data_IF_472791884237
#
_entry.id   IF_472791884237
#
_cell.length_a   1.000
_cell.length_b   1.000
_cell.length_c   1.000
_cell.angle_alpha   90.00
_cell.angle_beta   90.00
_cell.angle_gamma   90.00
#
_symmetry.space_group_name_H-M   'P 1'
#
loop_
_entity.id
_entity.type
_entity.pdbx_description
1 polymer ?
#
# COMPACT_ATOMS: atom_id res chain seq x y z
N UNK A 1 -41.01 -37.18 -37.88
CA UNK A 1 -40.57 -37.50 -36.90
C UNK A 1 -39.08 -37.25 -37.20
N UNK A 2 -38.53 -36.35 -36.23
CA UNK A 2 -37.21 -36.13 -35.58
C UNK A 2 -35.91 -36.07 -36.57
N UNK A 3 -35.52 -34.83 -37.20
CA UNK A 3 -34.53 -34.41 -37.64
C UNK A 3 -33.84 -33.57 -35.92
N UNK A 4 -32.55 -34.57 -35.87
CA UNK A 4 -31.70 -34.48 -34.51
C UNK A 4 -30.79 -32.64 -35.17
N UNK A 5 -30.79 -32.00 -34.54
CA UNK A 5 -29.75 -30.55 -34.62
C UNK A 5 -28.88 -31.01 -34.00
N UNK A 6 -27.35 -31.20 -34.37
CA UNK A 6 -26.31 -31.22 -33.04
C UNK A 6 -26.25 -29.42 -32.97
N UNK A 7 -25.65 -29.37 -31.84
CA UNK A 7 -25.60 -27.97 -31.18
C UNK A 7 -24.01 -27.84 -31.58
N UNK A 8 -23.93 -26.52 -32.31
CA UNK A 8 -22.57 -25.92 -32.14
C UNK A 8 -22.54 -25.12 -30.45
N UNK A 9 -21.91 -25.71 -29.76
CA UNK A 9 -21.51 -25.13 -28.42
C UNK A 9 -20.11 -26.02 -27.93
N UNK A 10 -19.18 -25.54 -28.79
CA UNK A 10 -17.84 -26.29 -28.21
C UNK A 10 -16.67 -25.37 -28.51
N UNK A 11 -17.12 -23.96 -29.20
CA UNK A 11 -16.27 -22.80 -29.41
C UNK A 11 -16.27 -21.79 -28.60
N UNK A 12 -16.69 -21.38 -27.71
CA UNK A 12 -16.94 -20.46 -26.60
C UNK A 12 -16.40 -20.82 -25.04
N UNK A 13 -15.81 -21.53 -24.93
CA UNK A 13 -14.91 -21.81 -23.62
C UNK A 13 -13.75 -22.18 -23.53
N UNK A 14 -12.91 -21.37 -23.99
CA UNK A 14 -11.41 -21.43 -24.65
C UNK A 14 -10.88 -19.70 -24.40
N UNK A 15 -12.11 -19.02 -24.66
CA UNK A 15 -11.73 -17.44 -24.43
C UNK A 15 -12.10 -16.87 -23.01
N UNK A 16 -13.00 -17.32 -21.87
CA UNK A 16 -13.02 -17.05 -20.66
C UNK A 16 -11.83 -17.54 -19.66
N UNK A 17 -11.33 -18.14 -19.95
CA UNK A 17 -9.68 -18.52 -19.39
C UNK A 17 -9.14 -17.74 -19.30
N UNK A 18 -9.02 -16.68 -20.07
CA UNK A 18 -7.54 -15.78 -20.09
C UNK A 18 -8.22 -14.03 -20.07
N UNK A 19 -9.46 -14.35 -19.52
CA UNK A 19 -9.60 -12.81 -19.17
C UNK A 19 -9.97 -13.09 -17.30
N UNK A 20 -9.89 -14.48 -16.41
CA UNK A 20 -10.20 -14.71 -15.36
C UNK A 20 -8.63 -15.18 -14.29
N UNK A 21 -7.43 -14.48 -14.90
CA UNK A 21 -5.93 -14.76 -14.30
C UNK A 21 -5.27 -13.04 -13.43
N UNK A 22 -6.65 -12.49 -13.43
CA UNK A 22 -5.81 -11.30 -12.36
C UNK A 22 -6.72 -10.96 -11.41
N UNK A 23 -7.31 -11.79 -10.37
CA UNK A 23 -7.69 -11.61 -8.95
C UNK A 23 -7.94 -12.51 -8.45
N UNK A 24 -6.76 -13.16 -8.60
CA UNK A 24 -6.26 -13.92 -7.35
C UNK A 24 -5.97 -13.81 -5.58
N UNK A 25 -7.27 -12.87 -5.36
CA UNK A 25 -6.88 -12.88 -3.38
C UNK A 25 -6.11 -14.31 -2.85
N UNK A 26 -4.86 -13.78 -3.07
CA UNK A 26 -3.99 -15.07 -3.26
C UNK A 26 -3.21 -14.99 -1.88
N UNK A 27 -3.05 -15.89 -1.21
CA UNK A 27 -2.33 -16.18 0.07
C UNK A 27 -0.57 -16.30 -0.72
N UNK A 28 -0.06 -14.86 -0.83
CA UNK A 28 1.10 -14.29 -1.38
C UNK A 28 2.30 -13.56 -0.81
N UNK A 29 3.25 -13.69 -0.37
CA UNK A 29 4.54 -12.72 0.41
C UNK A 29 4.06 -11.42 -0.58
N UNK A 30 4.53 -10.55 -0.20
CA UNK A 30 4.09 -9.51 -0.56
C UNK A 30 5.55 -8.29 0.05
N UNK A 31 5.90 -7.41 -0.69
CA UNK A 31 7.46 -6.46 -0.38
C UNK A 31 6.37 -5.53 0.44
N UNK A 32 6.64 -4.61 1.26
CA UNK A 32 6.05 -3.38 2.04
C UNK A 32 7.15 -2.46 2.07
N UNK A 33 6.75 -1.40 1.68
CA UNK A 33 7.26 -0.07 1.38
C UNK A 33 6.78 1.03 1.85
N UNK A 34 7.61 2.15 2.48
CA UNK A 34 6.89 3.11 2.92
C UNK A 34 7.48 4.70 2.02
N UNK A 35 6.66 5.16 1.07
CA UNK A 35 7.02 5.94 0.56
C UNK A 35 6.90 7.51 1.26
N UNK A 36 7.68 8.45 1.26
CA UNK A 36 7.85 9.78 2.34
C UNK A 36 8.22 11.08 1.14
N UNK A 37 7.61 12.14 1.16
CA UNK A 37 7.52 12.93 0.80
C UNK A 37 7.70 14.09 1.74
N UNK A 38 8.31 15.16 1.18
CA UNK A 38 8.42 16.50 1.98
C UNK A 38 6.25 17.07 1.66
N UNK A 39 6.30 17.87 2.95
CA UNK A 39 5.23 18.77 2.25
C UNK A 39 5.28 20.23 1.69
N UNK A 40 4.47 20.17 0.77
CA UNK A 40 5.48 21.76 0.19
C UNK A 40 4.79 22.84 1.39
N UNK A 41 5.51 24.06 1.36
CA UNK A 41 5.32 24.78 1.93
C UNK A 41 6.16 24.87 3.40
N UNK A 42 6.15 23.89 3.71
CA UNK A 42 6.93 23.46 5.22
C UNK A 42 8.03 23.66 5.77
N UNK A 43 8.87 24.06 4.48
CA UNK A 43 10.19 24.27 4.89
C UNK A 43 11.03 22.97 4.93
N UNK A 44 10.49 21.65 4.40
CA UNK A 44 11.48 20.51 5.00
C UNK A 44 11.43 20.22 6.22
N UNK A 45 10.06 20.72 7.34
CA UNK A 45 10.06 20.15 8.47
C UNK A 45 8.98 19.00 8.81
N UNK A 46 7.85 19.33 7.53
CA UNK A 46 6.62 18.11 7.90
C UNK A 46 6.38 16.96 6.55
N UNK A 47 6.27 16.06 6.51
CA UNK A 47 6.18 14.83 5.64
C UNK A 47 4.58 14.58 5.66
N UNK A 48 4.58 14.22 4.27
CA UNK A 48 3.48 12.90 4.31
C UNK A 48 4.07 11.61 4.14
N UNK A 49 3.27 10.40 4.05
CA UNK A 49 3.95 9.08 4.38
C UNK A 49 2.46 8.16 3.69
N UNK A 50 2.88 7.29 2.47
CA UNK A 50 2.25 6.19 2.35
C UNK A 50 2.59 4.79 2.53
N UNK A 51 2.03 3.89 2.24
CA UNK A 51 2.25 2.46 2.50
C UNK A 51 2.25 1.66 0.92
N UNK A 52 3.25 0.79 0.19
CA UNK A 52 3.00 0.79 -1.09
C UNK A 52 3.41 -0.93 -0.83
N UNK A 53 2.56 -1.74 -0.93
CA UNK A 53 2.36 -3.27 -1.21
C UNK A 53 2.74 -3.74 -2.51
N UNK A 54 3.52 -4.54 -3.02
CA UNK A 54 3.86 -4.77 -4.41
C UNK A 54 4.08 -6.86 -4.32
N UNK A 55 3.28 -7.49 -5.11
CA UNK A 55 3.46 -8.73 -4.91
C UNK A 55 5.08 -9.22 -5.41
N UNK A 56 5.33 -10.23 -4.20
CA UNK A 56 6.47 -10.46 -4.41
C UNK A 56 7.25 -11.00 -5.69
N UNK A 57 5.95 -11.86 -6.52
CA UNK A 57 6.60 -12.89 -7.02
C UNK A 57 6.11 -11.64 -8.81
N UNK A 58 5.81 -10.92 -8.47
CA UNK A 58 5.74 -9.44 -9.54
C UNK A 58 7.25 -9.17 -9.74
N UNK A 59 8.41 -8.80 -9.31
CA UNK A 59 9.16 -8.47 -9.31
C UNK A 59 10.44 -9.48 -10.05
N UNK A 60 11.34 -9.29 -10.68
CA UNK A 60 12.55 -10.19 -11.31
C UNK A 60 13.12 -10.60 -10.50
N UNK A 61 13.61 -12.25 -10.36
CA UNK A 61 14.55 -12.70 -9.68
C UNK A 61 15.93 -12.26 -9.13
N UNK A 62 16.23 -11.21 -9.61
CA UNK A 62 17.75 -10.34 -9.27
C UNK A 62 17.01 -9.11 -8.01
N UNK A 63 15.82 -8.87 -8.28
CA UNK A 63 15.26 -7.57 -7.69
C UNK A 63 14.66 -8.48 -6.66
N UNK A 64 14.04 -9.45 -6.54
CA UNK A 64 13.26 -10.18 -4.87
C UNK A 64 14.96 -10.27 -4.48
N UNK A 65 15.73 -11.43 -5.08
CA UNK A 65 17.04 -11.35 -4.26
C UNK A 65 17.76 -10.42 -3.43
N UNK A 66 17.76 -9.19 -3.79
CA UNK A 66 18.12 -7.92 -3.34
C UNK A 66 17.08 -7.55 -2.71
N UNK A 67 15.83 -7.19 -2.98
CA UNK A 67 14.98 -7.32 -1.52
C UNK A 67 14.90 -8.22 -0.29
N UNK A 68 14.65 -9.44 -0.44
CA UNK A 68 14.87 -10.24 0.07
C UNK A 68 16.24 -10.25 1.11
N UNK A 69 17.55 -9.95 0.94
CA UNK A 69 18.80 -9.67 1.49
C UNK A 69 18.46 -8.74 2.09
N UNK A 70 17.84 -7.77 1.59
CA UNK A 70 17.49 -6.36 2.70
C UNK A 70 16.72 -6.75 3.54
N UNK A 71 15.65 -7.08 3.17
CA UNK A 71 14.87 -7.69 4.41
C UNK A 71 15.28 -8.97 5.75
N UNK A 72 16.41 -9.65 5.07
CA UNK A 72 16.66 -10.32 5.98
C UNK A 72 17.43 -9.95 7.43
N UNK A 73 17.97 -8.84 7.01
CA UNK A 73 18.82 -7.93 7.70
C UNK A 73 18.27 -6.37 8.53
N UNK A 74 16.79 -6.29 8.46
CA UNK A 74 15.85 -5.47 8.26
C UNK A 74 16.11 -5.08 10.45
N UNK A 75 16.26 -3.84 11.27
CA UNK A 75 15.84 -3.75 12.25
C UNK A 75 14.27 -2.88 12.48
N UNK A 76 14.51 -1.96 11.71
CA UNK A 76 13.22 -1.21 11.16
C UNK A 76 12.66 -0.95 9.61
N UNK A 77 13.73 -0.49 8.79
CA UNK A 77 13.15 -0.26 7.57
C UNK A 77 15.06 0.21 6.97
N UNK A 78 14.74 -0.10 5.43
CA UNK A 78 16.18 0.28 4.51
C UNK A 78 15.58 1.46 3.62
N UNK A 79 16.40 2.71 3.29
CA UNK A 79 16.13 3.28 2.19
C UNK A 79 17.02 2.85 1.00
N UNK A 80 15.71 2.72 0.00
CA UNK A 80 16.15 2.39 -1.30
C UNK A 80 16.96 3.41 -1.98
N UNK A 81 17.60 3.21 -3.21
CA UNK A 81 18.76 3.78 -3.94
C UNK A 81 17.32 4.25 -5.36
N UNK A 82 17.08 5.53 -5.34
CA UNK A 82 16.87 6.23 -6.01
C UNK A 82 16.60 5.43 -7.45
N UNK A 83 17.73 5.14 -7.96
CA UNK A 83 18.51 4.68 -9.44
C UNK A 83 17.52 3.06 -9.45
N UNK A 84 17.25 2.25 -8.32
CA UNK A 84 17.02 0.86 -8.09
C UNK A 84 15.39 1.38 -8.23
N UNK A 85 14.27 1.76 -7.60
CA UNK A 85 13.13 2.00 -7.56
C UNK A 85 12.48 2.35 -8.85
N UNK A 86 13.25 3.32 -9.19
CA UNK A 86 13.10 4.47 -10.49
C UNK A 86 12.50 3.53 -11.66
N UNK A 87 14.03 2.80 -12.01
CA UNK A 87 13.60 1.55 -13.04
C UNK A 87 12.60 0.66 -12.77
N UNK A 88 11.91 0.30 -11.72
CA UNK A 88 11.17 -0.72 -11.52
C UNK A 88 9.58 -0.18 -11.22
N UNK A 89 9.01 -0.99 -12.01
CA UNK A 89 7.40 -0.35 -13.17
C UNK A 89 6.39 -1.38 -12.17
N UNK A 90 6.62 -2.48 -11.37
CA UNK A 90 5.92 -3.15 -10.64
C UNK A 90 4.42 -2.35 -10.39
N UNK A 91 3.52 -3.40 -10.27
CA UNK A 91 2.48 -2.40 -9.76
C UNK A 91 2.26 -2.96 -8.03
N UNK A 92 1.93 -1.95 -7.23
CA UNK A 92 1.63 -2.22 -6.29
C UNK A 92 -0.05 -1.42 -5.72
N UNK A 93 -0.42 -1.84 -4.62
CA UNK A 93 -1.57 -1.24 -4.37
C UNK A 93 -1.11 -0.28 -3.18
N UNK A 94 -1.11 1.07 -3.51
CA UNK A 94 -0.98 2.26 -2.35
C UNK A 94 -1.99 2.45 -1.49
N UNK A 95 -1.29 2.50 -0.21
CA UNK A 95 -2.19 2.76 0.76
C UNK A 95 -2.05 4.40 1.74
N UNK A 96 -2.71 4.99 1.37
CA UNK A 96 -2.85 6.41 2.04
C UNK A 96 -3.81 6.94 2.47
N UNK A 97 -3.59 7.99 3.65
CA UNK A 97 -4.55 8.88 3.72
C UNK A 97 -4.42 10.22 4.05
N UNK A 98 -5.49 10.98 3.81
CA UNK A 98 -5.50 12.60 3.19
C UNK A 98 -6.95 13.09 4.36
N UNK A 99 -6.73 14.18 4.43
CA UNK A 99 -8.43 15.14 5.04
C UNK A 99 -8.79 14.95 3.66
N UNK A 100 -10.67 14.75 3.97
CA UNK A 100 -11.41 15.12 3.03
C UNK A 100 -13.01 15.49 3.29
N UNK A 101 -13.51 16.31 2.96
CA UNK A 101 -14.90 16.43 3.16
C UNK A 101 -16.19 15.31 3.13
N UNK A 102 -14.83 14.11 3.40
CA UNK A 102 -16.22 13.22 3.91
C UNK A 102 -16.27 12.00 4.69
N UNK A 103 -17.13 11.69 5.30
CA UNK A 103 -17.80 11.00 7.05
C UNK A 103 -17.87 9.52 6.71
N UNK A 104 -17.75 9.00 5.62
CA UNK A 104 -18.20 7.64 5.72
C UNK A 104 -16.53 7.07 6.21
N UNK A 105 -17.15 5.53 6.40
CA UNK A 105 -15.46 5.15 6.89
C UNK A 105 -14.85 4.84 5.62
N UNK A 106 -13.70 5.03 5.96
CA UNK A 106 -12.32 4.62 5.08
C UNK A 106 -12.10 5.95 3.96
N UNK A 107 -13.32 6.69 3.75
CA UNK A 107 -13.44 7.98 2.36
C UNK A 107 -11.99 8.57 2.56
N UNK A 108 -11.18 8.92 3.16
CA UNK A 108 -10.13 9.31 3.09
C UNK A 108 -8.87 8.41 2.68
N UNK A 109 -8.94 7.09 2.75
CA UNK A 109 -8.00 6.44 2.31
C UNK A 109 -8.58 5.71 0.53
N UNK A 110 -7.87 6.63 -0.51
CA UNK A 110 -8.58 6.23 -1.63
C UNK A 110 -8.11 4.94 -1.94
N UNK A 111 -9.18 3.91 -2.23
CA UNK A 111 -9.06 2.68 -3.33
C UNK A 111 -9.41 1.77 -4.13
N UNK A 112 -8.93 3.09 -5.04
CA UNK A 112 -9.56 2.93 -6.65
C UNK A 112 -8.89 2.10 -7.42
N UNK A 113 -8.97 2.32 -8.54
CA UNK A 113 -7.90 1.16 -10.03
C UNK A 113 -6.84 2.35 -9.94
N UNK A 114 -6.80 3.46 -9.41
CA UNK A 114 -5.35 4.01 -9.84
C UNK A 114 -4.15 3.41 -8.33
N UNK A 115 -5.13 3.73 -7.24
CA UNK A 115 -4.24 2.84 -6.16
C UNK A 115 -4.17 1.44 -5.82
N UNK A 116 -5.14 1.07 -6.69
CA UNK A 116 -5.03 -0.66 -6.69
C UNK A 116 -3.61 -0.98 -7.76
N UNK A 117 -3.00 -0.50 -8.62
CA UNK A 117 -2.49 -0.60 -9.65
C UNK A 117 -1.13 0.37 -9.93
N UNK A 118 -0.79 0.86 -8.31
CA UNK A 118 0.24 2.04 -8.33
C UNK A 118 1.63 1.43 -8.92
N UNK A 119 2.18 2.05 -10.13
CA UNK A 119 3.38 1.77 -10.22
C UNK A 119 4.62 2.23 -9.44
N UNK A 120 5.48 1.29 -8.96
CA UNK A 120 6.45 1.59 -7.98
C UNK A 120 7.12 3.25 -7.58
N UNK A 121 7.56 3.24 -9.16
CA UNK A 121 8.47 3.69 -9.98
C UNK A 121 7.34 5.62 -9.91
N UNK A 122 6.46 5.14 -10.18
CA UNK A 122 5.41 6.58 -9.78
C UNK A 122 5.98 7.49 -8.74
N UNK A 123 5.74 8.89 -8.98
CA UNK A 123 5.93 9.79 -8.45
C UNK A 123 4.23 10.96 -8.22
N UNK A 124 3.34 10.02 -7.26
CA UNK A 124 2.46 10.27 -6.54
C UNK A 124 2.11 10.41 -5.66
N UNK A 125 1.14 11.08 -5.10
CA UNK A 125 0.52 10.87 -3.89
C UNK A 125 -0.92 11.26 -3.56
N UNK A 126 -1.76 10.50 -2.52
CA UNK A 126 -3.08 10.83 -2.14
C UNK A 126 -3.54 11.92 -2.22
N UNK A 127 -2.32 12.91 -1.34
CA UNK A 127 -2.53 14.64 -1.13
C UNK A 127 -1.92 15.17 -2.23
N UNK A 128 -2.25 16.39 -2.88
CA UNK A 128 -2.05 17.42 -3.86
C UNK A 128 -0.63 18.54 -3.29
N UNK A 129 -0.33 17.88 -1.57
CA UNK A 129 0.43 19.02 -0.95
C UNK A 129 2.15 18.33 -1.34
N UNK A 130 1.43 17.12 -1.26
CA UNK A 130 3.05 16.32 -0.89
C UNK A 130 4.33 16.94 -2.25
N UNK A 131 5.53 17.14 -1.89
CA UNK A 131 6.66 17.19 -3.12
C UNK A 131 6.81 15.86 -3.35
N UNK A 132 6.23 15.53 -4.58
CA UNK A 132 6.46 14.27 -4.68
C UNK A 132 7.92 13.84 -5.72
N UNK A 133 8.51 15.86 -6.16
CA UNK A 133 10.00 15.57 -6.55
C UNK A 133 10.90 15.11 -5.35
N UNK A 134 10.73 14.91 -4.41
CA UNK A 134 11.54 14.38 -3.68
C UNK A 134 10.99 13.32 -2.72
N UNK A 135 10.24 12.72 -3.58
CA UNK A 135 10.25 10.96 -3.19
C UNK A 135 11.13 10.60 -2.59
N UNK A 136 11.19 9.83 -1.57
CA UNK A 136 11.87 8.13 -1.25
C UNK A 136 11.28 7.27 -0.42
N UNK A 137 12.03 6.54 -1.16
CA UNK A 137 11.09 5.06 -0.77
C UNK A 137 12.02 4.00 0.08
N UNK A 138 11.67 3.38 1.22
CA UNK A 138 11.98 2.81 1.75
C UNK A 138 11.24 0.73 2.17
N UNK A 139 12.25 0.06 2.61
CA UNK A 139 11.52 -1.40 2.36
C UNK A 139 11.32 -1.96 4.16
N UNK A 140 10.24 -1.82 4.42
CA UNK A 140 9.91 -2.45 5.93
C UNK A 140 10.11 -4.09 6.30
N UNK A 141 10.04 -4.58 5.04
CA UNK A 141 9.89 -5.97 5.01
C UNK A 141 9.12 -7.12 4.15
N UNK A 142 8.63 -8.09 4.54
CA UNK A 142 8.11 -8.83 3.51
C UNK A 142 6.65 -9.21 4.54
N UNK A 143 5.70 -8.75 4.00
CA UNK A 143 4.29 -9.88 4.36
C UNK A 143 3.76 -10.07 3.89
N UNK A 144 2.75 -11.37 5.14
CA UNK A 144 1.75 -12.69 4.36
C UNK A 144 0.69 -12.28 3.38
N UNK A 145 0.25 -11.09 3.35
CA UNK A 145 -0.92 -10.92 2.40
C UNK A 145 -0.82 -9.61 1.36
N UNK A 146 -1.55 -9.42 0.72
CA UNK A 146 -1.68 -8.33 -0.45
C UNK A 146 -2.27 -6.99 0.35
N UNK A 147 -2.28 -5.58 -0.37
CA UNK A 147 -2.29 -4.42 0.10
C UNK A 147 -3.90 -4.15 0.00
N UNK A 148 -4.73 -5.17 -0.49
CA UNK A 148 -5.88 -4.91 -0.60
C UNK A 148 -6.13 -5.50 0.70
N UNK A 149 -5.87 -6.76 1.32
CA UNK A 149 -6.23 -7.37 2.03
C UNK A 149 -5.68 -6.46 3.51
N UNK A 150 -4.96 -5.55 3.21
CA UNK A 150 -4.07 -4.66 4.42
C UNK A 150 -4.94 -3.75 4.31
N UNK A 151 -5.85 -3.20 3.47
CA UNK A 151 -6.75 -1.98 2.99
C UNK A 151 -7.90 -2.73 4.06
N UNK A 152 -8.40 -3.59 4.19
CA UNK A 152 -9.48 -4.29 4.67
C UNK A 152 -9.47 -4.41 6.42
N UNK A 153 -7.90 -4.77 6.59
CA UNK A 153 -7.30 -5.29 7.98
C UNK A 153 -7.55 -3.63 8.59
N UNK A 154 -7.22 -2.07 8.18
CA UNK A 154 -7.12 -1.27 8.43
C UNK A 154 -8.45 -0.58 8.60
N UNK A 155 -9.60 -0.45 7.43
CA UNK A 155 -10.51 -0.04 7.25
C UNK A 155 -11.46 -0.52 8.05
N UNK A 156 -11.76 -2.34 8.06
CA UNK A 156 -13.33 -2.57 8.37
C UNK A 156 -13.46 -2.71 10.06
N UNK A 157 -12.19 -3.22 10.15
CA UNK A 157 -11.63 -3.34 11.86
C UNK A 157 -11.53 -2.18 12.44
N UNK A 158 -11.35 -0.98 11.80
CA UNK A 158 -11.20 0.56 12.68
C UNK A 158 -10.46 -0.02 14.17
N UNK A 159 -9.10 -0.10 13.63
CA UNK A 159 -8.42 -0.29 14.69
C UNK A 159 -7.78 0.50 15.43
N UNK A 160 -8.37 1.77 15.15
CA UNK A 160 -7.50 3.25 15.31
C UNK A 160 -8.51 4.64 15.12
N UNK A 161 -8.99 4.37 13.96
CA UNK A 161 -9.80 5.50 13.42
C UNK A 161 -10.92 4.74 12.40
N UNK A 162 -11.83 5.98 12.28
CA UNK A 162 -13.03 5.21 11.27
C UNK A 162 -12.15 5.65 9.61
N UNK A 163 -11.07 6.54 9.75
CA UNK A 163 -10.00 6.93 9.02
C UNK A 163 -11.37 7.95 7.43
N UNK A 164 -12.37 8.26 8.01
CA UNK A 164 -13.18 9.53 7.19
C UNK A 164 -12.50 10.89 6.86
N UNK A 165 -12.38 11.53 6.00
CA UNK A 165 -11.80 12.56 5.56
C UNK A 165 -11.84 13.64 6.83
N UNK A 166 -12.89 13.75 7.62
CA UNK A 166 -13.42 14.29 8.17
C UNK A 166 -12.90 13.86 9.45
N UNK A 167 -12.07 12.54 9.76
CA UNK A 167 -11.28 12.12 11.03
C UNK A 167 -9.89 12.97 10.98
N UNK A 168 -9.53 12.87 10.21
CA UNK A 168 -8.07 13.96 9.57
C UNK A 168 -8.00 15.03 10.89
N UNK A 169 -6.40 14.64 11.12
CA UNK A 169 -6.00 16.05 12.20
C UNK A 169 -4.37 15.70 12.26
N UNK A 170 -4.28 16.67 11.80
CA UNK A 170 -2.33 16.83 11.18
C UNK A 170 -1.70 16.42 12.38
N UNK A 171 -2.22 16.62 14.16
CA UNK A 171 -1.15 16.64 14.92
C UNK A 171 -1.66 14.65 15.49
N UNK A 172 -2.63 14.00 15.51
CA UNK A 172 -3.20 12.64 16.38
C UNK A 172 -3.60 12.33 15.08
N UNK A 173 -4.29 12.11 14.14
CA UNK A 173 -4.48 11.14 13.74
C UNK A 173 -4.71 11.57 11.70
N UNK A 174 -3.45 11.44 11.63
CA UNK A 174 -2.69 11.65 10.41
C UNK A 174 -2.65 10.63 9.22
N UNK A 175 -2.13 10.94 8.35
CA UNK A 175 -0.72 10.26 7.32
C UNK A 175 -0.56 9.16 7.73
N UNK A 176 0.70 9.97 8.36
CA UNK A 176 1.66 9.51 9.38
C UNK A 176 0.89 8.37 10.00
N UNK A 177 0.21 8.64 11.02
CA UNK A 177 -0.30 7.80 11.86
C UNK A 177 -1.28 6.88 11.27
N UNK A 178 -1.77 6.64 10.22
CA UNK A 178 -1.90 6.00 9.60
C UNK A 178 -1.06 4.84 8.76
N UNK A 179 0.47 5.48 8.10
CA UNK A 179 1.10 4.26 8.02
C UNK A 179 1.65 3.28 8.95
N UNK A 180 1.71 4.22 10.23
CA UNK A 180 1.66 2.89 11.62
C UNK A 180 0.98 2.43 12.04
N UNK A 181 -0.61 2.64 11.47
CA UNK A 181 -1.50 1.25 11.44
C UNK A 181 -1.51 0.49 10.87
N UNK A 182 -1.07 0.62 9.20
CA UNK A 182 -0.96 -0.45 8.18
C UNK A 182 0.18 -1.59 8.55
N UNK A 183 1.67 -0.83 9.19
CA UNK A 183 3.15 -0.76 8.58
C UNK A 183 2.56 -1.88 10.41
N UNK A 184 2.55 -1.64 11.67
CA UNK A 184 2.71 -2.24 12.78
C UNK A 184 1.38 -3.18 13.34
N UNK A 185 0.27 -2.44 12.57
CA UNK A 185 -1.28 -3.47 13.00
C UNK A 185 -1.44 -4.46 11.66
N UNK A 186 -1.33 -3.70 10.55
CA UNK A 186 -1.30 -4.94 9.74
C UNK A 186 -0.43 -5.85 9.49
N UNK A 187 0.53 -5.94 9.48
CA UNK A 187 1.47 -6.25 9.06
C UNK A 187 2.21 -6.84 10.04
N UNK A 188 2.57 -6.19 11.10
CA UNK A 188 3.03 -6.54 12.40
C UNK A 188 4.80 -6.23 12.20
N UNK A 189 5.02 -5.04 11.45
CA UNK A 189 6.54 -4.43 11.36
C UNK A 189 6.67 -3.09 12.20
N UNK A 190 8.00 -2.58 12.07
CA UNK A 190 8.54 -1.73 12.83
C UNK A 190 7.48 -0.32 12.66
N UNK A 191 6.84 0.19 13.52
CA UNK A 191 5.97 1.48 13.80
C UNK A 191 7.22 2.99 13.26
N UNK A 192 8.41 2.54 13.36
CA UNK A 192 9.57 3.74 13.49
C UNK A 192 9.75 4.23 12.02
N UNK A 193 9.63 5.55 11.73
CA UNK A 193 9.64 6.55 10.13
C UNK A 193 10.70 7.25 10.56
N UNK A 194 11.53 7.35 8.96
CA UNK A 194 12.64 8.13 8.88
C UNK A 194 12.00 9.68 9.23
N UNK A 195 13.13 10.02 10.39
CA UNK A 195 13.15 11.57 11.03
C UNK A 195 11.75 12.27 9.89
N UNK A 196 10.84 12.34 10.24
CA UNK A 196 9.35 12.82 10.12
C UNK A 196 9.06 14.21 11.15
N UNK A 197 10.09 14.21 11.94
CA UNK A 197 10.09 15.67 12.48
C UNK A 197 8.94 15.09 13.62
N UNK A 198 8.51 16.56 13.60
CA UNK A 198 7.04 16.94 14.86
C UNK A 198 5.88 16.27 14.10
N UNK A 199 5.87 15.64 12.70
CA UNK A 199 4.35 14.95 12.07
C UNK A 199 4.44 13.68 12.75
N UNK A 200 5.25 13.01 13.63
CA UNK A 200 5.08 12.13 13.66
C UNK A 200 4.92 11.58 15.56
N UNK A 201 4.24 12.16 16.53
CA UNK A 201 4.27 12.36 17.08
C UNK A 201 3.10 11.23 18.24
N UNK A 202 2.49 10.43 17.56
CA UNK A 202 1.90 9.45 17.97
C UNK A 202 2.01 8.24 17.98
N UNK A 203 2.32 7.43 18.68
CA UNK A 203 2.51 5.91 18.52
C UNK A 203 1.25 5.15 18.90
N UNK A 204 0.75 4.04 17.49
CA UNK A 204 -0.25 3.23 17.45
C UNK A 204 -0.27 2.48 18.11
N UNK A 205 -1.27 2.36 18.82
CA UNK A 205 -1.76 1.11 19.69
C UNK A 205 -2.72 -0.05 18.49
N UNK A 206 -1.84 -1.52 18.78
CA UNK A 206 -3.20 -2.01 18.06
C UNK A 206 -3.97 -2.94 18.59
N UNK A 207 -5.21 -2.65 18.57
CA UNK A 207 -6.18 -3.38 19.56
C UNK A 207 -6.23 -4.51 19.19
N UNK A 208 -6.33 -5.70 20.33
CA UNK A 208 -6.38 -6.99 19.55
C UNK A 208 -7.44 -7.34 18.13
N UNK A 209 -7.99 -7.14 18.13
CA UNK A 209 -9.63 -6.76 16.74
C UNK A 209 -8.62 -6.68 15.72
N UNK A 210 -7.20 -6.28 15.81
CA UNK A 210 -6.18 -5.96 14.14
C UNK A 210 -4.63 -6.54 14.53
N UNK A 211 -4.59 -7.74 15.67
CA UNK A 211 -3.47 -8.20 15.21
C UNK A 211 -3.08 -9.53 14.52
N UNK A 212 -2.85 -9.31 13.76
CA UNK A 212 -2.81 -10.51 12.35
C UNK A 212 -2.05 -11.48 12.55
#
# INVERSE_FOLDING_TARGET
>A
INTKMVSSTVLLFAFLSIVWSVYSSGDGESYVFLQRFPLSGTGGLLFHTEVLVCPRDAFFAADRDHLDDIAASLEDFAELDESWWSANDVGCVELGYGGAPCAEECCGVPNGPEEQLYPLNSRKAVISNADVGNKRLYLYGVGDFDGETAYHHVCDHKCWSNWAGTDYNPLTNNCNTFTSAVLKCAYGLSEKKPNLGPSDMVTVTCDKKCAF
#
